data_IF_646978218662
#
_entry.id   IF_646978218662
#
_cell.length_a   1.000
_cell.length_b   1.000
_cell.length_c   1.000
_cell.angle_alpha   90.00
_cell.angle_beta   90.00
_cell.angle_gamma   90.00
#
_symmetry.space_group_name_H-M   'P 1'
#
loop_
_entity.id
_entity.type
_entity.pdbx_description
1 polymer ?
#
# COMPACT_ATOMS: atom_id res chain seq x y z
N UNK A 1 -14.11 19.71 10.48
CA UNK A 1 -13.31 18.39 11.35
C UNK A 1 -13.51 17.10 10.86
N UNK A 2 -14.93 16.62 10.55
CA UNK A 2 -15.20 15.43 9.97
C UNK A 2 -15.02 15.35 8.63
N UNK A 3 -15.13 15.78 7.99
CA UNK A 3 -14.97 15.89 6.43
C UNK A 3 -13.34 15.80 5.99
N UNK A 4 -12.94 16.57 6.55
CA UNK A 4 -10.96 16.74 6.51
C UNK A 4 -10.45 15.14 6.41
N UNK A 5 -10.69 14.62 7.92
CA UNK A 5 -10.19 13.70 7.99
C UNK A 5 -10.47 12.33 7.03
N UNK A 6 -11.86 12.69 6.83
CA UNK A 6 -12.45 11.52 5.60
C UNK A 6 -11.71 11.80 4.10
N UNK A 7 -11.68 13.37 4.12
CA UNK A 7 -10.87 12.91 2.39
C UNK A 7 -9.39 12.53 2.70
N UNK A 8 -8.79 12.74 3.96
CA UNK A 8 -7.29 11.91 3.91
C UNK A 8 -7.32 10.81 3.95
N UNK A 9 -8.06 9.92 4.48
CA UNK A 9 -8.22 8.65 4.52
C UNK A 9 -8.40 8.12 3.32
N UNK A 10 -9.78 8.80 2.31
CA UNK A 10 -10.01 8.68 0.74
C UNK A 10 -8.83 8.79 0.50
N UNK A 11 -8.08 9.85 0.27
CA UNK A 11 -6.69 10.12 -0.09
C UNK A 11 -5.90 9.03 -0.24
N UNK A 12 -5.80 8.69 0.76
CA UNK A 12 -4.56 7.39 1.10
C UNK A 12 -4.87 6.08 0.64
N UNK A 13 -6.33 5.87 0.53
CA UNK A 13 -6.47 4.57 0.21
C UNK A 13 -6.82 4.86 -1.57
N UNK A 14 -7.08 5.68 -2.00
CA UNK A 14 -6.86 6.10 -3.91
C UNK A 14 -5.16 6.00 -3.90
N UNK A 15 -4.67 6.37 -3.55
CA UNK A 15 -3.09 6.66 -3.53
C UNK A 15 -2.56 4.93 -3.26
N UNK A 16 -3.12 4.43 -2.44
CA UNK A 16 -2.53 3.08 -2.22
C UNK A 16 -2.65 2.06 -3.51
N UNK A 17 -4.15 2.28 -3.53
CA UNK A 17 -5.20 1.11 -4.58
C UNK A 17 -3.98 1.59 -6.63
N UNK A 18 -4.02 3.19 -6.73
CA UNK A 18 -3.26 3.53 -7.72
C UNK A 18 -1.97 2.69 -7.75
N UNK A 19 -1.18 3.34 -6.32
CA UNK A 19 0.04 2.22 -6.38
C UNK A 19 0.57 1.14 -6.78
N UNK A 20 -0.52 0.37 -5.96
CA UNK A 20 -0.80 -1.47 -6.24
C UNK A 20 -1.08 -1.62 -8.25
N UNK A 21 -2.24 -0.79 -8.56
CA UNK A 21 -2.10 -0.94 -9.51
C UNK A 21 -1.15 -0.79 -10.55
N UNK A 22 -0.30 0.65 -10.59
CA UNK A 22 1.11 0.58 -11.39
C UNK A 22 1.79 -0.37 -10.79
N UNK A 23 2.51 -1.14 -9.63
CA UNK A 23 3.08 -2.34 -9.61
C UNK A 23 2.63 -3.35 -10.25
N UNK A 24 0.93 -3.98 -9.89
CA UNK A 24 0.74 -5.16 -11.18
C UNK A 24 0.39 -4.75 -12.19
N UNK A 25 -0.04 -4.03 -12.74
CA UNK A 25 -0.57 -3.57 -14.44
C UNK A 25 0.81 -2.89 -15.15
N UNK A 26 1.80 -2.42 -14.72
CA UNK A 26 2.85 -1.82 -15.48
C UNK A 26 4.47 -2.60 -14.93
N UNK A 27 4.88 -1.73 -13.92
CA UNK A 27 6.06 -2.07 -13.21
C UNK A 27 6.60 -2.86 -12.97
N UNK A 28 6.15 -4.47 -11.91
CA UNK A 28 6.08 -5.61 -12.13
C UNK A 28 6.66 -6.17 -13.21
N UNK A 29 5.14 -6.46 -13.84
CA UNK A 29 5.38 -7.24 -15.17
C UNK A 29 6.55 -6.81 -16.14
N UNK A 30 6.76 -5.73 -16.50
CA UNK A 30 7.92 -4.80 -17.16
C UNK A 30 9.39 -5.31 -16.20
N UNK A 31 9.75 -5.14 -15.97
CA UNK A 31 10.40 -5.83 -14.87
C UNK A 31 10.86 -7.28 -15.14
N UNK A 32 9.94 -7.86 -14.56
CA UNK A 32 9.93 -9.45 -14.99
C UNK A 32 10.22 -10.09 -16.43
N UNK A 33 9.44 -9.36 -17.02
CA UNK A 33 9.47 -9.27 -18.39
C UNK A 33 10.97 -9.34 -19.13
N UNK A 34 11.91 -8.32 -18.50
CA UNK A 34 12.89 -7.67 -18.89
C UNK A 34 14.19 -8.86 -18.49
N UNK A 35 14.06 -9.72 -17.70
CA UNK A 35 14.84 -10.99 -17.27
C UNK A 35 16.12 -10.63 -16.97
N UNK A 36 16.64 -9.89 -16.45
CA UNK A 36 17.94 -9.23 -15.91
C UNK A 36 17.97 -8.88 -14.88
N UNK A 37 19.32 -9.77 -14.31
CA UNK A 37 19.45 -10.02 -12.44
C UNK A 37 19.01 -9.11 -11.43
N UNK A 38 19.52 -7.52 -12.35
CA UNK A 38 19.02 -5.79 -11.73
C UNK A 38 17.72 -6.09 -12.12
N UNK A 39 17.19 -5.95 -13.19
CA UNK A 39 15.30 -6.14 -13.31
C UNK A 39 14.52 -6.84 -12.13
N UNK A 40 15.26 -8.17 -11.98
CA UNK A 40 14.75 -9.14 -11.12
C UNK A 40 15.06 -8.69 -9.51
N UNK A 41 16.04 -8.29 -9.26
CA UNK A 41 16.29 -7.44 -8.10
C UNK A 41 15.53 -6.23 -7.79
N UNK A 42 15.25 -5.32 -8.26
CA UNK A 42 13.92 -4.18 -8.58
C UNK A 42 12.96 -4.50 -8.30
N UNK A 43 12.59 -5.66 -8.65
CA UNK A 43 10.87 -6.81 -8.88
C UNK A 43 10.73 -6.84 -7.64
N UNK A 44 11.68 -7.75 -6.87
CA UNK A 44 11.65 -8.28 -5.43
C UNK A 44 11.80 -6.75 -4.26
N UNK A 45 12.40 -6.23 -4.35
CA UNK A 45 12.68 -4.97 -3.41
C UNK A 45 11.48 -4.36 -3.45
N UNK A 46 10.40 -4.49 -5.19
CA UNK A 46 9.65 -3.44 -4.57
C UNK A 46 8.30 -4.28 -4.37
N UNK A 47 8.05 -5.98 -4.94
CA UNK A 47 7.48 -6.29 -3.88
C UNK A 47 7.33 -6.37 -2.66
N UNK A 48 8.49 -6.22 -1.75
CA UNK A 48 8.70 -6.20 -0.55
C UNK A 48 8.43 -5.28 -0.19
N UNK A 49 8.75 -3.97 -0.94
CA UNK A 49 8.06 -2.39 -0.05
C UNK A 49 6.26 -2.59 0.25
N UNK A 50 5.87 -3.22 -1.46
CA UNK A 50 4.46 -3.78 -1.43
C UNK A 50 3.79 -4.10 -0.55
N UNK A 51 4.48 -5.71 -0.39
CA UNK A 51 3.97 -6.31 0.88
C UNK A 51 3.62 -5.23 2.63
N UNK A 52 5.21 -4.55 2.41
CA UNK A 52 5.30 -3.95 4.00
C UNK A 52 4.21 -2.77 4.16
N UNK A 53 3.78 -1.94 2.94
CA UNK A 53 2.87 -0.72 2.89
C UNK A 53 1.65 -1.26 2.82
N UNK A 54 1.01 -2.35 2.30
CA UNK A 54 -0.25 -3.59 2.67
C UNK A 54 0.02 -3.50 4.17
N UNK A 55 0.75 -4.33 4.79
CA UNK A 55 1.19 -4.44 5.73
C UNK A 55 0.53 -3.40 7.09
N UNK A 56 1.50 -2.40 6.61
CA UNK A 56 1.28 -0.97 7.54
C UNK A 56 -0.40 -0.57 7.60
N UNK A 57 -0.72 -0.49 6.16
CA UNK A 57 -2.10 -0.63 5.77
C UNK A 57 -3.33 -0.80 7.13
N UNK A 58 -2.55 -2.30 6.71
CA UNK A 58 -4.09 -3.49 7.76
C UNK A 58 -3.96 -3.05 9.04
N UNK A 59 -2.52 -3.26 10.03
CA UNK A 59 -2.15 -2.11 11.00
C UNK A 59 -3.14 -1.44 11.56
N UNK A 60 -3.19 -0.07 10.17
CA UNK A 60 -3.84 1.38 11.39
C UNK A 60 -5.63 0.69 10.68
N UNK A 61 -5.76 0.07 10.00
CA UNK A 61 -7.31 -0.11 9.88
C UNK A 61 -7.48 -1.14 11.51
N UNK A 62 -6.75 -1.81 11.63
CA UNK A 62 -6.65 -2.51 12.68
C UNK A 62 -7.09 -1.71 14.03
N UNK A 63 -5.83 -0.67 14.47
CA UNK A 63 -5.82 0.50 15.11
C UNK A 63 -6.90 1.17 15.17
N UNK A 64 -8.10 1.52 13.82
CA UNK A 64 -8.94 2.46 13.35
C UNK A 64 -10.08 1.96 14.19
N UNK A 65 -10.21 0.72 14.24
CA UNK A 65 -11.68 -0.20 14.13
C UNK A 65 -11.36 -1.10 15.36
N UNK A 66 -10.31 -1.05 16.64
CA UNK A 66 -10.47 -1.06 17.99
C UNK A 66 -11.30 -0.27 18.34
N UNK A 67 -12.22 -0.63 18.89
CA UNK A 67 -13.29 0.05 20.27
C UNK A 67 -12.03 1.14 21.54
N UNK A 68 -11.97 1.57 21.08
CA UNK A 68 -11.17 2.75 22.57
C UNK A 68 -11.87 2.20 23.89
N UNK A 69 -10.99 0.96 24.28
CA UNK A 69 -10.69 0.73 25.55
C UNK A 69 -11.06 1.76 26.73
N UNK A 70 -11.74 2.26 26.77
CA UNK A 70 -11.21 3.82 27.42
C UNK A 70 -12.00 4.87 27.83
N UNK A 71 -13.38 4.64 27.04
CA UNK A 71 -14.86 5.64 27.41
C UNK A 71 -14.97 4.88 28.69
N UNK A 72 -14.82 5.78 29.59
CA UNK A 72 -15.65 6.43 30.45
C UNK A 72 -16.87 7.13 30.11
#
# INVERSE_FOLDING_TARGET
MFAMKLTLILLGALLYLFGTGCWFFWTGPYLLGTGTTEALLYAFGGTCTWLLTTFGVAVQIIKAARPTAGGR
#
